data_IF_163623941356
#
_entry.id   IF_163623941356
#
_cell.length_a   1.000
_cell.length_b   1.000
_cell.length_c   1.000
_cell.angle_alpha   90.00
_cell.angle_beta   90.00
_cell.angle_gamma   90.00
#
_symmetry.space_group_name_H-M   'P 1'
#
loop_
_entity.id
_entity.type
_entity.pdbx_description
1 polymer ?
#
# COMPACT_ATOMS: atom_id res chain seq x y z
N UNK A 1 44.52 -8.08 -13.85
CA UNK A 1 43.47 -8.27 -12.83
C UNK A 1 42.47 -7.53 -13.11
N UNK A 2 41.59 -8.01 -14.16
CA UNK A 2 40.41 -6.33 -14.14
C UNK A 2 39.64 -6.63 -12.70
N UNK A 3 39.59 -5.45 -12.11
CA UNK A 3 38.90 -5.09 -10.77
C UNK A 3 37.66 -5.00 -11.09
N UNK A 4 36.97 -5.83 -11.12
CA UNK A 4 35.21 -5.53 -11.54
C UNK A 4 34.66 -4.54 -10.25
N UNK A 5 34.56 -3.23 -10.22
CA UNK A 5 34.57 -2.32 -9.59
C UNK A 5 32.84 -2.51 -9.15
N UNK A 6 33.16 -3.45 -7.74
CA UNK A 6 31.36 -3.95 -7.72
C UNK A 6 30.77 -2.59 -7.83
N UNK A 7 29.65 -2.65 -8.22
CA UNK A 7 28.85 -1.56 -8.45
C UNK A 7 27.94 -1.38 -7.10
N UNK A 8 27.78 -0.08 -6.16
CA UNK A 8 27.01 0.28 -4.93
C UNK A 8 25.91 -0.65 -5.05
N UNK A 9 25.62 -1.46 -4.20
CA UNK A 9 23.90 -2.29 -3.78
C UNK A 9 22.89 -1.38 -3.35
N UNK A 10 22.33 -0.30 -4.66
CA UNK A 10 21.61 0.40 -3.91
C UNK A 10 19.95 -0.14 -3.96
N UNK A 11 19.90 -0.51 -2.71
CA UNK A 11 18.55 -1.42 -1.89
C UNK A 11 17.19 -0.60 -2.48
N UNK A 12 17.31 0.44 -2.36
CA UNK A 12 16.18 1.75 -2.42
C UNK A 12 15.68 1.25 -3.67
N UNK A 13 16.30 1.12 -4.78
CA UNK A 13 15.84 1.05 -6.35
C UNK A 13 15.55 -0.46 -7.12
N UNK A 14 15.56 -1.30 -5.67
CA UNK A 14 15.32 -2.48 -6.28
C UNK A 14 13.55 -2.38 -6.44
N UNK A 15 13.44 -3.09 -7.58
CA UNK A 15 11.75 -2.73 -8.24
C UNK A 15 10.79 -3.72 -7.16
N UNK A 16 11.51 -4.61 -6.47
CA UNK A 16 10.99 -5.26 -5.43
C UNK A 16 10.63 -4.39 -4.01
N UNK A 17 11.46 -3.74 -3.52
CA UNK A 17 11.35 -2.66 -2.99
C UNK A 17 10.39 -1.63 -3.08
N UNK A 18 10.74 -1.28 -4.25
CA UNK A 18 9.88 -0.05 -4.86
C UNK A 18 8.23 -0.21 -4.71
N UNK A 19 7.77 -1.58 -4.98
CA UNK A 19 6.59 -2.25 -4.72
C UNK A 19 6.24 -2.56 -3.46
N UNK A 20 6.77 -2.85 -2.53
CA UNK A 20 6.88 -2.74 -1.19
C UNK A 20 6.53 -1.74 -0.40
N UNK A 21 7.01 -0.41 -1.20
CA UNK A 21 6.84 0.80 -0.54
C UNK A 21 5.22 1.41 -1.30
N UNK A 22 5.56 1.37 -2.39
CA UNK A 22 4.37 1.32 -3.10
C UNK A 22 2.65 0.61 -2.73
N UNK A 23 2.67 -0.53 -2.12
CA UNK A 23 1.52 -1.20 -1.41
C UNK A 23 1.64 -0.63 0.34
N UNK A 24 2.69 0.18 0.67
CA UNK A 24 2.56 0.20 2.16
C UNK A 24 2.25 1.62 2.18
N UNK A 25 2.23 2.14 1.00
CA UNK A 25 1.39 3.66 1.01
C UNK A 25 0.03 3.48 -0.33
N UNK A 26 -0.86 2.67 -0.15
CA UNK A 26 -1.55 2.37 -1.20
C UNK A 26 -1.44 3.01 -2.47
N UNK A 27 -0.09 3.13 -2.95
CA UNK A 27 -0.22 3.59 -4.36
C UNK A 27 -0.13 2.88 -5.51
N UNK A 28 -0.06 3.20 -6.82
CA UNK A 28 -0.25 2.21 -8.00
C UNK A 28 0.88 2.05 -8.30
N UNK A 29 1.35 0.41 -8.42
CA UNK A 29 2.52 -0.17 -8.75
C UNK A 29 2.26 -1.42 -9.79
N UNK A 30 3.06 -1.75 -10.43
CA UNK A 30 3.16 -2.85 -11.29
C UNK A 30 3.44 -4.01 -10.67
N UNK A 31 3.04 -5.31 -10.63
CA UNK A 31 3.21 -6.38 -10.31
C UNK A 31 4.55 -7.39 -11.03
N UNK A 32 4.44 -8.19 -10.76
CA UNK A 32 6.13 -9.04 -11.29
C UNK A 32 5.38 -9.46 -12.58
N UNK A 33 4.17 -9.75 -13.07
CA UNK A 33 3.44 -10.45 -14.23
C UNK A 33 3.26 -9.25 -15.37
N UNK A 34 3.50 -7.88 -14.93
CA UNK A 34 2.99 -6.60 -15.62
C UNK A 34 2.18 -6.72 -15.12
N UNK A 35 1.17 -6.99 -14.58
CA UNK A 35 -0.29 -6.43 -14.16
C UNK A 35 -0.10 -4.69 -13.50
N UNK A 36 -0.94 -3.74 -13.92
CA UNK A 36 -0.74 -2.70 -12.95
C UNK A 36 -2.22 -2.89 -12.00
N UNK A 37 -1.53 -2.47 -10.92
CA UNK A 37 -2.58 -2.14 -9.48
C UNK A 37 -2.66 -0.99 -8.98
N UNK A 38 -4.27 -0.63 -9.57
CA UNK A 38 -3.96 1.08 -9.23
C UNK A 38 -4.15 1.43 -7.73
N UNK A 39 -4.02 3.08 -7.67
CA UNK A 39 -4.23 3.42 -6.29
C UNK A 39 -5.31 3.32 -5.53
N UNK A 40 -5.04 2.82 -3.79
CA UNK A 40 -6.53 2.59 -2.67
C UNK A 40 -6.96 3.16 -2.60
N UNK A 41 -8.58 3.71 -2.94
CA UNK A 41 -9.61 4.68 -2.94
C UNK A 41 -10.40 4.07 -2.33
N UNK A 42 -11.03 4.86 -1.99
CA UNK A 42 -13.02 4.48 -0.99
C UNK A 42 -13.79 4.27 -1.88
N UNK A 43 -14.10 3.13 -1.63
CA UNK A 43 -14.81 2.02 -2.71
C UNK A 43 -16.48 2.86 -2.78
N UNK A 44 -17.11 2.17 -3.50
CA UNK A 44 -18.86 2.30 -3.24
C UNK A 44 -19.02 1.67 -2.46
N UNK A 45 -20.65 1.62 -1.52
CA UNK A 45 -20.89 0.55 -0.58
C UNK A 45 -20.67 -0.57 -1.21
N UNK A 46 -21.02 -1.22 -0.31
CA UNK A 46 -20.89 -3.35 -0.25
C UNK A 46 -22.60 -3.41 -0.48
N UNK A 47 -22.84 -4.33 -1.21
CA UNK A 47 -23.69 -5.06 -0.70
C UNK A 47 -24.01 -6.37 -0.19
N UNK A 48 -23.27 -6.34 0.84
CA UNK A 48 -23.05 -6.75 1.92
C UNK A 48 -24.03 -7.15 2.86
N UNK A 49 -24.71 -8.35 3.39
CA UNK A 49 -25.63 -8.24 4.78
C UNK A 49 -25.49 -6.80 5.26
N UNK A 50 -24.45 -7.01 6.01
CA UNK A 50 -24.04 -5.97 7.01
C UNK A 50 -23.96 -4.37 6.96
N UNK A 51 -23.73 -4.07 5.59
CA UNK A 51 -23.88 -2.77 4.62
C UNK A 51 -23.26 -1.46 5.68
N UNK A 52 -21.63 -2.52 6.05
CA UNK A 52 -20.77 -1.63 6.76
C UNK A 52 -20.39 0.05 6.16
N UNK A 53 -20.40 -0.37 5.06
CA UNK A 53 -19.57 1.09 4.49
C UNK A 53 -20.96 1.76 4.59
N UNK A 54 -22.05 2.12 4.27
CA UNK A 54 -23.38 3.09 5.07
C UNK A 54 -23.45 3.60 6.00
N UNK A 55 -23.02 2.89 7.35
CA UNK A 55 -22.74 3.20 8.51
C UNK A 55 -21.58 4.92 9.13
N UNK A 56 -20.69 4.84 7.69
CA UNK A 56 -19.26 5.80 7.78
C UNK A 56 -20.08 6.72 6.89
N UNK A 57 -19.71 8.13 6.85
CA UNK A 57 -19.51 9.15 5.67
C UNK A 57 -18.48 8.81 5.10
N UNK A 58 -18.52 9.77 3.53
CA UNK A 58 -17.62 9.54 2.78
C UNK A 58 -16.00 10.16 3.45
N UNK A 59 -16.44 11.03 4.17
CA UNK A 59 -14.84 11.94 5.05
C UNK A 59 -14.96 11.05 5.79
N UNK A 60 -15.42 10.44 6.24
CA UNK A 60 -14.87 9.39 7.62
C UNK A 60 -13.73 8.29 7.10
N UNK A 61 -14.50 7.47 5.76
CA UNK A 61 -13.56 6.71 4.90
C UNK A 61 -12.49 7.54 4.32
N UNK A 62 -12.54 8.54 3.77
CA UNK A 62 -11.25 8.83 3.20
C UNK A 62 -10.28 9.51 4.42
N UNK A 63 -10.43 9.90 5.51
CA UNK A 63 -9.70 9.90 7.25
C UNK A 63 -9.33 8.10 7.15
N UNK A 64 -10.21 7.53 7.55
CA UNK A 64 -9.53 5.94 7.86
C UNK A 64 -8.48 5.52 6.56
N UNK A 65 -8.95 5.75 5.22
CA UNK A 65 -7.43 5.23 4.62
C UNK A 65 -6.42 6.43 4.19
N UNK A 66 -6.31 7.49 4.85
CA UNK A 66 -5.36 8.41 4.92
C UNK A 66 -4.77 7.97 6.08
N UNK A 67 -5.12 7.38 7.20
CA UNK A 67 -4.35 7.22 8.40
C UNK A 67 -3.64 5.97 8.23
N UNK A 68 -4.47 5.02 7.51
CA UNK A 68 -3.57 3.62 7.32
C UNK A 68 -2.63 3.47 6.06
N UNK A 69 -2.47 4.76 5.20
CA UNK A 69 -1.64 4.76 4.23
C UNK A 69 -0.67 5.87 3.86
N UNK A 70 -1.02 7.09 5.21
CA UNK A 70 0.61 8.05 5.27
C UNK A 70 1.43 7.67 6.12
N UNK A 71 0.82 7.01 7.16
CA UNK A 71 2.67 6.60 7.84
C UNK A 71 3.52 5.75 7.48
N UNK A 72 3.44 4.98 6.34
CA UNK A 72 4.00 4.29 5.91
C UNK A 72 5.08 3.36 6.55
N UNK A 73 4.61 2.83 7.49
CA UNK A 73 5.40 1.97 8.00
C UNK A 73 4.86 0.17 8.64
N UNK A 74 5.68 -0.90 8.67
CA UNK A 74 5.81 -1.76 8.85
C UNK A 74 4.75 -2.10 10.20
N UNK A 75 4.31 -1.56 11.08
CA UNK A 75 4.04 -1.64 12.16
C UNK A 75 2.17 -1.17 12.38
N UNK A 76 1.97 -0.92 11.08
CA UNK A 76 0.26 -0.86 10.97
C UNK A 76 -0.38 -1.65 10.61
N UNK A 77 -0.08 -2.75 10.27
CA UNK A 77 -0.72 -3.68 9.88
C UNK A 77 -0.95 -4.74 10.89
N UNK A 78 -0.57 -5.00 11.84
CA UNK A 78 -0.54 -5.53 13.15
C UNK A 78 -1.59 -4.95 13.90
N UNK A 79 -1.50 -3.56 14.59
CA UNK A 79 -2.36 -3.14 15.35
C UNK A 79 -4.25 -2.73 15.38
N UNK A 80 -3.95 -2.66 13.93
CA UNK A 80 -5.59 -2.55 13.57
C UNK A 80 -6.78 -3.97 13.30
N UNK A 81 -6.02 -5.04 13.93
CA UNK A 81 -6.31 -6.05 14.09
C UNK A 81 -6.26 -7.19 15.27
N UNK A 82 -5.84 -6.03 16.43
CA UNK A 82 -5.62 -6.27 17.90
C UNK A 82 -6.14 -5.60 18.70
N UNK A 83 -7.10 -4.80 18.63
CA UNK A 83 -7.55 -3.88 19.55
C UNK A 83 -9.17 -3.13 19.40
#
# INVERSE_FOLDING_TARGET
>A
MIDRKRKKRCSETWKRNERKKARLLGSQYTTKTGKIVNKREVKADCTCKNKCMTKFTMEEKEAVLRALYEKGSKTNKMSIYMG
#
